data_IF_425735237674
#
_entry.id   IF_425735237674
#
_cell.length_a   1.000
_cell.length_b   1.000
_cell.length_c   1.000
_cell.angle_alpha   90.00
_cell.angle_beta   90.00
_cell.angle_gamma   90.00
#
_symmetry.space_group_name_H-M   'P 1'
#
loop_
_entity.id
_entity.type
_entity.pdbx_description
1 polymer ?
#
# COMPACT_ATOMS: atom_id res chain seq x y z
N UNK A 1 34.25 1.93 -57.54
CA UNK A 1 33.59 3.21 -59.10
C UNK A 1 33.11 3.97 -58.17
N UNK A 2 33.48 5.01 -58.11
CA UNK A 2 32.80 6.64 -57.36
C UNK A 2 31.56 6.76 -58.06
N UNK A 3 30.75 7.67 -57.60
CA UNK A 3 30.68 9.36 -56.88
C UNK A 3 29.14 9.29 -56.45
N UNK A 4 29.12 10.34 -54.95
CA UNK A 4 29.39 11.61 -55.43
C UNK A 4 28.01 12.37 -55.20
N UNK A 5 27.70 13.11 -54.09
CA UNK A 5 27.03 14.98 -53.92
C UNK A 5 25.18 14.82 -53.64
N UNK A 6 25.03 15.36 -53.16
CA UNK A 6 25.32 16.81 -52.31
C UNK A 6 24.35 17.14 -51.34
N UNK A 7 24.75 18.19 -50.50
CA UNK A 7 24.11 18.82 -49.22
C UNK A 7 22.73 19.98 -49.48
N UNK A 8 22.37 20.08 -48.64
CA UNK A 8 21.40 21.69 -47.91
C UNK A 8 20.63 22.68 -48.68
N UNK A 9 19.93 24.11 -47.97
CA UNK A 9 20.29 24.21 -46.43
C UNK A 9 19.07 24.79 -46.06
N UNK A 10 19.00 25.19 -44.96
CA UNK A 10 18.11 26.04 -43.99
C UNK A 10 17.68 27.17 -44.45
N UNK A 11 16.71 27.77 -43.78
CA UNK A 11 17.01 29.69 -42.91
C UNK A 11 16.46 29.51 -41.92
N UNK A 12 17.87 30.42 -41.23
CA UNK A 12 17.86 30.69 -40.01
C UNK A 12 16.84 32.80 -40.33
N UNK A 13 16.54 33.48 -39.37
CA UNK A 13 16.05 34.15 -39.10
C UNK A 13 16.01 34.93 -37.70
N UNK A 14 16.56 36.04 -37.29
CA UNK A 14 16.95 36.23 -35.53
C UNK A 14 15.90 37.70 -35.19
N UNK A 15 15.84 37.81 -34.06
CA UNK A 15 15.49 39.01 -33.45
C UNK A 15 14.77 40.86 -33.26
N UNK A 16 14.08 40.75 -32.86
CA UNK A 16 13.76 42.03 -32.40
C UNK A 16 12.76 42.20 -31.03
N UNK A 17 13.53 42.77 -30.33
CA UNK A 17 13.40 43.37 -28.76
C UNK A 17 12.68 44.53 -29.24
N UNK A 18 11.36 44.94 -28.54
CA UNK A 18 11.49 46.28 -28.48
C UNK A 18 10.48 46.50 -26.69
N UNK A 19 10.59 47.36 -25.98
CA UNK A 19 9.92 47.53 -24.61
C UNK A 19 8.69 48.84 -25.07
N UNK A 20 7.59 48.02 -24.49
CA UNK A 20 6.96 49.85 -23.63
C UNK A 20 5.97 49.46 -22.79
N UNK A 21 5.82 49.93 -21.69
CA UNK A 21 5.17 50.33 -20.45
C UNK A 21 3.73 50.89 -21.37
N UNK A 22 2.41 50.60 -20.90
CA UNK A 22 1.38 51.45 -20.56
C UNK A 22 -0.26 51.10 -20.97
N UNK A 23 -0.79 51.10 -19.13
CA UNK A 23 -2.11 51.24 -19.18
C UNK A 23 -3.30 51.10 -19.65
N UNK A 24 -4.03 50.54 -18.80
CA UNK A 24 -5.76 50.37 -18.86
C UNK A 24 -7.11 50.25 -19.44
N UNK A 25 -7.87 49.69 -18.35
CA UNK A 25 -9.29 49.32 -18.92
C UNK A 25 -9.56 48.46 -17.63
N UNK A 26 -10.02 48.17 -16.25
CA UNK A 26 -11.07 48.80 -16.15
C UNK A 26 -12.08 48.05 -15.70
N UNK A 27 -12.93 47.46 -14.58
CA UNK A 27 -13.91 47.22 -14.14
C UNK A 27 -14.80 46.26 -14.21
N UNK A 28 -14.91 45.02 -13.47
CA UNK A 28 -16.07 45.56 -12.17
C UNK A 28 -15.86 44.27 -10.99
N UNK A 29 -15.80 44.67 -10.10
CA UNK A 29 -15.98 44.03 -8.14
C UNK A 29 -17.37 44.40 -7.83
N UNK A 30 -18.33 43.83 -7.56
CA UNK A 30 -19.51 43.36 -6.82
C UNK A 30 -19.37 43.27 -5.39
N UNK A 31 -19.30 43.81 -4.74
CA UNK A 31 -19.96 44.53 -3.11
C UNK A 31 -20.00 43.59 -2.61
N UNK A 32 -19.29 43.83 -0.94
CA UNK A 32 -19.57 43.39 0.10
C UNK A 32 -18.86 44.51 1.11
N UNK A 33 -20.05 45.30 1.42
CA UNK A 33 -20.23 46.63 2.23
C UNK A 33 -19.95 46.06 3.45
N UNK A 34 -18.84 46.72 4.58
CA UNK A 34 -18.58 46.61 5.75
C UNK A 34 -18.17 48.08 6.41
N UNK A 35 -19.72 48.15 6.85
CA UNK A 35 -19.46 49.43 7.57
C UNK A 35 -18.59 49.78 8.66
N UNK A 36 -17.50 50.57 8.91
CA UNK A 36 -16.85 51.24 9.72
C UNK A 36 -16.89 51.93 11.26
N UNK A 37 -16.20 51.56 12.30
CA UNK A 37 -16.02 52.61 13.17
C UNK A 37 -14.87 52.22 13.68
N UNK A 38 -13.70 53.58 13.21
CA UNK A 38 -12.53 53.74 13.68
C UNK A 38 -12.72 54.84 15.49
N UNK A 39 -11.55 53.91 16.24
CA UNK A 39 -11.52 54.61 17.20
C UNK A 39 -9.89 54.50 17.24
N UNK A 40 -8.93 55.37 17.68
CA UNK A 40 -7.73 55.31 17.95
C UNK A 40 -7.08 54.58 18.91
N UNK A 41 -5.81 54.17 18.68
CA UNK A 41 -5.53 53.07 19.91
C UNK A 41 -4.36 53.58 20.48
N UNK A 42 -4.29 53.68 21.63
CA UNK A 42 -3.58 54.25 22.81
C UNK A 42 -2.96 52.84 23.13
N UNK A 43 -1.20 53.08 23.07
CA UNK A 43 -0.56 51.90 23.47
C UNK A 43 0.35 52.29 25.12
N UNK A 44 -0.59 51.57 25.91
CA UNK A 44 0.48 51.35 27.09
C UNK A 44 0.90 50.09 26.83
N UNK A 45 2.21 49.95 27.02
CA UNK A 45 3.06 49.23 27.33
C UNK A 45 3.34 47.76 28.90
N UNK A 46 2.41 46.86 29.10
CA UNK A 46 2.61 46.07 29.68
C UNK A 46 3.24 44.74 29.66
N UNK A 47 3.84 44.73 30.51
CA UNK A 47 5.31 43.49 30.61
C UNK A 47 4.70 42.21 30.20
N UNK A 48 5.41 41.83 28.86
CA UNK A 48 4.72 40.18 28.17
C UNK A 48 5.26 39.33 29.35
N UNK A 49 4.11 38.66 29.23
CA UNK A 49 3.94 37.35 30.34
C UNK A 49 4.31 36.46 29.38
N UNK A 50 5.87 35.65 29.00
CA UNK A 50 6.20 34.58 28.50
C UNK A 50 5.18 33.51 28.83
N UNK A 51 4.52 33.24 28.15
CA UNK A 51 3.52 32.08 27.71
C UNK A 51 4.21 31.06 27.27
N UNK A 52 4.39 30.14 28.33
CA UNK A 52 5.72 29.04 27.93
C UNK A 52 4.47 28.24 28.03
N UNK A 53 4.50 27.58 26.36
CA UNK A 53 3.81 26.62 25.79
C UNK A 53 4.47 25.45 25.81
N UNK A 54 3.98 24.49 26.78
CA UNK A 54 4.13 23.44 26.77
C UNK A 54 3.31 22.70 25.61
N UNK A 55 3.71 22.37 24.82
CA UNK A 55 3.28 21.94 23.48
C UNK A 55 3.22 20.50 23.92
N UNK A 56 1.57 20.35 24.64
CA UNK A 56 1.71 18.65 24.72
C UNK A 56 1.31 18.28 23.24
N UNK A 57 2.09 17.53 23.17
CA UNK A 57 2.78 16.89 21.81
C UNK A 57 1.56 15.54 21.44
N UNK A 58 1.03 16.34 20.50
CA UNK A 58 -0.24 15.71 20.04
C UNK A 58 0.18 13.77 19.60
N UNK A 59 -0.17 13.02 19.95
CA UNK A 59 0.15 11.44 19.61
C UNK A 59 -0.41 11.80 18.05
N UNK A 60 -0.07 10.72 17.60
CA UNK A 60 -0.45 10.60 16.19
C UNK A 60 -2.08 9.90 16.19
N UNK A 61 -2.51 9.75 15.43
CA UNK A 61 -4.28 9.65 15.49
C UNK A 61 -4.16 8.27 15.42
N UNK A 62 -3.49 7.48 14.59
CA UNK A 62 -3.92 6.19 15.15
C UNK A 62 -3.28 5.54 16.65
N UNK A 63 -2.77 5.79 17.20
CA UNK A 63 -2.25 5.97 18.59
C UNK A 63 -2.71 6.54 19.83
N UNK A 64 -3.50 7.61 18.93
CA UNK A 64 -4.52 8.78 19.88
C UNK A 64 -5.51 8.50 21.18
N UNK A 65 -5.83 7.27 20.99
CA UNK A 65 -6.81 7.29 21.42
C UNK A 65 -6.50 6.18 23.02
N UNK A 66 -6.59 6.66 23.93
CA UNK A 66 -6.02 6.21 25.44
C UNK A 66 -6.72 4.37 25.83
N UNK A 67 -7.84 4.15 24.87
CA UNK A 67 -8.28 2.86 24.77
C UNK A 67 -7.79 1.87 23.76
N UNK A 68 -7.12 2.09 23.19
CA UNK A 68 -6.15 2.08 21.54
C UNK A 68 -5.61 0.88 22.23
N UNK A 69 -5.65 -0.84 22.01
CA UNK A 69 -5.14 -1.60 22.81
C UNK A 69 -5.43 -2.25 24.24
N UNK A 70 -5.84 -1.60 24.75
CA UNK A 70 -6.70 -1.55 26.65
C UNK A 70 -6.88 -3.12 26.53
N UNK A 71 -7.57 -3.69 25.74
CA UNK A 71 -7.82 -5.54 25.71
C UNK A 71 -7.48 -6.05 25.03
N UNK A 72 -6.11 -5.95 24.18
CA UNK A 72 -5.55 -6.80 23.27
C UNK A 72 -4.81 -8.13 23.80
N UNK A 73 -4.85 -8.20 24.90
CA UNK A 73 -4.60 -10.01 25.44
C UNK A 73 -5.64 -10.84 25.54
N UNK A 74 -7.04 -10.22 25.42
CA UNK A 74 -8.35 -10.69 25.17
C UNK A 74 -8.38 -11.27 23.86
N UNK A 75 -7.72 -10.58 22.79
CA UNK A 75 -8.23 -11.39 21.63
C UNK A 75 -6.57 -11.62 20.79
N UNK A 76 -6.60 -13.16 20.39
CA UNK A 76 -5.60 -13.70 19.59
C UNK A 76 -6.02 -14.08 18.24
N UNK A 77 -7.26 -14.18 17.90
CA UNK A 77 -7.84 -14.58 17.12
C UNK A 77 -9.49 -13.30 16.70
N UNK A 78 -9.47 -12.92 15.17
CA UNK A 78 -11.02 -12.31 15.13
C UNK A 78 -11.23 -12.97 13.65
N UNK A 79 -13.09 -12.99 13.63
CA UNK A 79 -13.33 -13.42 12.56
C UNK A 79 -13.74 -12.44 11.32
N UNK A 80 -13.23 -12.97 10.19
CA UNK A 80 -13.74 -12.14 9.13
C UNK A 80 -13.46 -12.55 8.00
N UNK A 81 -14.02 -12.06 7.02
CA UNK A 81 -14.75 -12.26 5.67
C UNK A 81 -13.36 -11.66 4.50
N UNK A 82 -12.80 -13.00 4.36
CA UNK A 82 -11.19 -12.44 3.43
C UNK A 82 -11.84 -12.87 2.09
N UNK A 83 -11.84 -12.03 1.27
CA UNK A 83 -12.05 -11.36 -0.35
C UNK A 83 -11.35 -12.50 -1.17
N UNK A 84 -11.43 -13.68 -1.16
CA UNK A 84 -11.15 -14.58 -2.47
C UNK A 84 -11.83 -14.46 -3.69
N UNK A 85 -11.16 -15.03 -4.90
CA UNK A 85 -12.06 -15.31 -5.96
C UNK A 85 -13.28 -14.90 -6.44
N UNK A 86 -14.17 -16.07 -6.17
CA UNK A 86 -15.32 -15.84 -6.01
C UNK A 86 -16.55 -15.29 -5.44
N UNK A 87 -15.77 -15.35 -3.87
CA UNK A 87 -16.14 -14.92 -2.68
C UNK A 87 -16.03 -14.44 -1.50
N UNK A 88 -16.33 -13.70 -0.81
CA UNK A 88 -15.73 -13.34 0.23
C UNK A 88 -16.24 -14.73 1.55
N UNK A 89 -14.92 -15.46 2.10
CA UNK A 89 -15.29 -16.57 2.88
C UNK A 89 -14.40 -16.25 4.42
N UNK A 90 -15.72 -16.72 5.58
CA UNK A 90 -15.50 -16.01 6.60
C UNK A 90 -14.10 -17.03 7.70
N UNK A 91 -13.05 -16.73 7.72
CA UNK A 91 -12.05 -17.29 8.28
C UNK A 91 -11.71 -16.70 9.79
N UNK A 92 -10.77 -17.45 10.48
CA UNK A 92 -10.15 -16.90 11.39
C UNK A 92 -8.72 -15.79 11.56
N UNK A 93 -8.96 -14.95 11.99
CA UNK A 93 -7.73 -14.25 11.49
C UNK A 93 -6.82 -13.82 12.53
N UNK A 94 -5.88 -14.39 12.67
CA UNK A 94 -5.00 -14.19 14.53
C UNK A 94 -4.74 -12.85 14.35
N UNK A 95 -4.53 -12.29 15.67
CA UNK A 95 -4.44 -11.00 15.78
C UNK A 95 -3.34 -10.98 17.07
N UNK A 96 -3.03 -9.55 17.18
CA UNK A 96 -1.93 -9.53 18.99
C UNK A 96 -1.06 -10.82 19.18
N UNK A 97 -0.67 -11.42 20.08
CA UNK A 97 0.13 -12.66 20.21
C UNK A 97 -0.38 -13.56 19.37
N UNK A 98 -1.40 -14.19 19.01
CA UNK A 98 -2.22 -15.45 18.08
C UNK A 98 -1.08 -14.62 16.90
N UNK A 99 -1.09 -14.28 16.13
CA UNK A 99 -0.41 -13.09 15.00
C UNK A 99 1.11 -13.84 15.26
N UNK A 100 1.88 -13.81 16.45
CA UNK A 100 2.99 -13.79 16.70
C UNK A 100 3.25 -15.54 16.58
N UNK A 101 2.47 -15.73 17.47
CA UNK A 101 2.55 -17.41 17.50
C UNK A 101 2.25 -17.92 15.96
N UNK A 102 1.17 -17.13 15.29
CA UNK A 102 1.30 -18.20 13.93
C UNK A 102 2.70 -17.90 12.98
N UNK A 103 3.05 -16.68 13.05
CA UNK A 103 4.03 -16.56 12.26
C UNK A 103 5.55 -17.22 12.98
N UNK A 104 4.99 -17.62 13.80
CA UNK A 104 6.80 -18.48 14.51
C UNK A 104 6.55 -19.66 13.87
N UNK A 105 5.28 -20.29 13.91
CA UNK A 105 4.82 -21.79 14.05
C UNK A 105 4.73 -21.94 13.06
N UNK A 106 4.55 -20.92 12.00
CA UNK A 106 4.36 -21.07 10.04
C UNK A 106 5.94 -20.94 9.99
N UNK A 107 6.90 -20.33 10.40
CA UNK A 107 8.34 -20.26 9.46
C UNK A 107 8.40 -18.72 9.00
N UNK A 108 7.20 -17.89 9.51
CA UNK A 108 7.36 -16.97 8.12
C UNK A 108 7.98 -15.45 8.48
N UNK A 109 8.92 -15.50 9.68
CA UNK A 109 9.62 -14.77 10.62
C UNK A 109 10.16 -13.53 9.76
N UNK A 110 10.57 -14.47 8.67
CA UNK A 110 11.53 -13.71 7.36
C UNK A 110 10.50 -12.81 6.27
N UNK A 111 9.20 -13.07 6.56
CA UNK A 111 8.52 -12.32 5.34
C UNK A 111 7.34 -11.17 6.05
N UNK A 112 7.26 -11.24 7.39
CA UNK A 112 5.91 -10.52 7.99
C UNK A 112 7.21 -9.87 9.19
N UNK A 113 6.95 -8.92 9.44
CA UNK A 113 7.42 -8.68 11.30
C UNK A 113 5.75 -7.43 11.92
N UNK A 114 5.14 -7.70 12.63
CA UNK A 114 4.29 -7.22 13.33
C UNK A 114 5.03 -5.90 13.84
N UNK A 115 4.79 -4.58 13.88
CA UNK A 115 5.41 -3.75 14.41
C UNK A 115 4.68 -3.10 15.84
N UNK A 116 5.13 -3.30 16.93
CA UNK A 116 4.67 -2.65 18.56
C UNK A 116 4.13 -1.48 18.35
N UNK A 117 2.88 -0.79 18.90
CA UNK A 117 2.26 0.53 18.79
C UNK A 117 3.68 1.57 19.61
N UNK A 118 4.26 1.08 20.17
CA UNK A 118 4.94 2.14 21.27
C UNK A 118 6.57 2.15 20.64
N UNK A 119 6.99 1.02 19.24
CA UNK A 119 8.45 1.11 18.70
C UNK A 119 8.55 2.80 18.42
N UNK A 120 9.79 2.96 19.29
CA UNK A 120 10.21 4.52 19.00
C UNK A 120 10.31 5.01 16.95
N UNK A 121 11.02 4.08 16.16
CA UNK A 121 11.14 4.13 15.24
C UNK A 121 9.40 4.32 14.63
N UNK A 122 8.52 3.43 14.59
CA UNK A 122 7.60 3.44 14.08
C UNK A 122 6.92 5.27 15.14
N UNK A 123 6.82 5.60 16.00
CA UNK A 123 6.35 6.58 16.42
C UNK A 123 7.29 8.09 15.91
N UNK A 124 8.37 7.71 15.56
CA UNK A 124 9.15 9.10 14.35
C UNK A 124 8.84 8.74 13.09
N UNK A 125 8.31 7.60 12.69
CA UNK A 125 7.66 7.59 11.17
C UNK A 125 5.88 8.36 11.01
N UNK A 126 5.49 7.88 12.06
CA UNK A 126 3.90 8.33 12.22
C UNK A 126 4.08 9.77 12.19
N UNK A 127 4.98 10.54 13.00
CA UNK A 127 4.86 11.97 13.63
C UNK A 127 5.55 12.29 11.99
N UNK A 128 6.53 11.58 11.48
CA UNK A 128 6.82 12.43 10.09
C UNK A 128 5.85 12.45 8.91
N UNK A 129 5.05 11.57 9.19
CA UNK A 129 3.78 11.36 8.09
C UNK A 129 2.69 12.50 8.64
N UNK A 130 2.72 12.67 9.71
CA UNK A 130 1.44 13.86 10.16
C UNK A 130 2.17 14.72 9.85
N UNK A 131 3.24 15.64 9.70
CA UNK A 131 3.96 17.04 9.82
C UNK A 131 3.87 17.10 8.03
N UNK A 132 4.45 16.10 7.34
CA UNK A 132 4.52 16.11 6.17
C UNK A 132 3.19 15.96 5.50
N UNK A 133 2.21 15.11 5.78
CA UNK A 133 0.86 15.14 5.03
C UNK A 133 0.54 15.76 4.12
N UNK A 134 0.32 17.41 4.58
CA UNK A 134 -0.68 18.16 3.81
C UNK A 134 0.91 19.14 2.64
N UNK A 135 1.59 18.78 3.22
CA UNK A 135 3.04 19.77 2.60
C UNK A 135 3.07 18.24 0.76
N UNK A 136 3.40 17.44 1.55
CA UNK A 136 3.89 16.59 -0.08
C UNK A 136 2.15 15.88 -0.76
N UNK A 137 1.19 16.73 -0.58
CA UNK A 137 0.02 16.89 -0.87
C UNK A 137 -0.85 15.37 -1.15
N UNK A 138 -0.16 14.50 -0.17
CA UNK A 138 -1.25 12.98 0.15
C UNK A 138 -2.64 13.49 0.12
N UNK A 139 -2.65 13.82 0.70
CA UNK A 139 -4.52 13.99 0.86
C UNK A 139 -5.00 14.55 -0.59
N UNK A 140 -4.73 15.05 -1.27
CA UNK A 140 -5.03 15.53 -2.86
C UNK A 140 -4.51 14.99 -3.88
N UNK A 141 -3.25 13.59 -4.23
CA UNK A 141 -3.00 13.15 -4.84
C UNK A 141 -3.31 10.96 -4.64
N UNK A 142 -3.22 11.00 -2.86
CA UNK A 142 -3.68 9.94 -2.40
C UNK A 142 -2.29 8.53 -2.84
N UNK A 143 -1.69 9.13 -3.37
CA UNK A 143 -0.43 8.16 -3.79
C UNK A 143 0.75 9.02 -4.50
N UNK A 144 1.53 8.32 -4.22
CA UNK A 144 3.02 9.00 -4.83
C UNK A 144 4.42 8.30 -5.44
N UNK A 145 5.33 9.05 -5.73
CA UNK A 145 7.18 8.47 -6.14
C UNK A 145 7.45 8.77 -4.56
N UNK A 146 8.90 7.59 -4.10
CA UNK A 146 9.28 8.22 -2.69
C UNK A 146 10.17 9.60 -2.97
N UNK A 147 10.71 10.23 -3.66
CA UNK A 147 11.36 10.93 -3.83
C UNK A 147 10.89 12.06 -3.51
N UNK A 148 9.42 12.12 -3.14
CA UNK A 148 8.46 13.04 -2.51
C UNK A 148 8.90 13.28 -1.05
N UNK A 149 8.95 12.17 -0.50
CA UNK A 149 8.88 12.12 0.61
C UNK A 149 10.20 11.48 1.02
N UNK A 150 10.90 11.75 1.46
CA UNK A 150 12.64 10.69 1.32
C UNK A 150 12.33 10.70 2.76
N UNK A 151 12.32 11.69 4.17
CA UNK A 151 12.18 11.67 5.18
C UNK A 151 11.16 10.71 6.14
N UNK A 152 10.14 9.76 5.20
CA UNK A 152 9.56 9.15 5.61
C UNK A 152 9.92 7.65 5.22
N UNK A 153 10.73 7.71 3.86
CA UNK A 153 11.12 6.77 3.22
C UNK A 153 12.41 6.07 4.42
N UNK A 154 13.25 7.12 4.59
CA UNK A 154 14.13 6.97 5.55
C UNK A 154 14.13 6.20 6.57
N UNK A 155 12.95 6.83 7.31
CA UNK A 155 12.28 6.21 8.86
C UNK A 155 11.29 4.93 8.42
N UNK A 156 10.53 4.60 7.30
CA UNK A 156 10.32 3.32 6.86
C UNK A 156 11.69 2.63 6.38
N UNK A 157 12.39 2.69 6.04
CA UNK A 157 14.00 1.86 6.25
C UNK A 157 14.48 1.64 7.33
N UNK A 158 14.36 2.32 8.37
CA UNK A 158 15.28 1.58 9.94
C UNK A 158 14.20 0.76 10.47
N UNK A 159 12.90 0.59 10.02
CA UNK A 159 11.66 -0.53 10.37
C UNK A 159 12.44 -1.38 10.13
N UNK A 160 12.94 -1.58 8.26
CA UNK A 160 12.77 -2.83 7.50
C UNK A 160 14.01 -3.40 8.60
N UNK A 161 15.36 -2.42 8.71
CA UNK A 161 16.59 -2.78 9.02
C UNK A 161 15.97 -3.75 10.55
N UNK A 162 15.24 -3.22 11.30
CA UNK A 162 14.99 -3.91 12.40
C UNK A 162 14.24 -5.30 12.41
N UNK A 163 12.91 -5.23 11.54
CA UNK A 163 12.15 -6.09 11.11
C UNK A 163 13.48 -7.43 10.66
N UNK A 164 13.72 -7.27 9.42
CA UNK A 164 14.31 -8.16 8.47
C UNK A 164 15.97 -7.75 8.87
N UNK A 165 16.74 -7.50 10.13
CA UNK A 165 18.00 -7.49 9.99
C UNK A 165 19.26 -8.36 8.97
N UNK A 166 18.75 -9.84 8.61
CA UNK A 166 19.64 -10.13 7.54
C UNK A 166 19.47 -9.69 6.07
N UNK A 167 18.30 -9.35 6.02
CA UNK A 167 18.11 -8.98 4.47
C UNK A 167 18.33 -7.04 4.40
N UNK A 168 17.94 -6.57 5.48
CA UNK A 168 17.81 -4.88 4.94
C UNK A 168 18.81 -4.28 5.57
N UNK A 169 19.46 -4.91 6.66
CA UNK A 169 20.88 -4.28 7.54
C UNK A 169 21.76 -3.66 6.71
N UNK A 170 23.06 -3.31 6.35
CA UNK A 170 23.69 -3.44 6.38
C UNK A 170 25.30 -4.18 6.99
N UNK A 171 24.39 -4.23 8.11
CA UNK A 171 25.86 -4.78 8.97
C UNK A 171 25.87 -6.21 8.78
N UNK A 172 24.49 -7.03 7.79
CA UNK A 172 24.72 -8.27 7.49
C UNK A 172 25.01 -8.05 5.81
N UNK A 173 24.90 -7.12 5.18
CA UNK A 173 25.29 -7.01 3.40
C UNK A 173 23.78 -6.79 2.80
N UNK A 174 22.61 -6.77 3.78
CA UNK A 174 21.69 -6.23 3.06
C UNK A 174 21.36 -4.58 2.74
N UNK A 175 20.46 -4.18 2.35
CA UNK A 175 20.77 -3.15 1.59
C UNK A 175 19.08 -2.95 1.25
N UNK A 176 18.26 -1.76 1.84
CA UNK A 176 17.23 -0.83 1.68
C UNK A 176 17.53 -0.39 0.55
N UNK A 177 16.15 -0.44 -0.69
CA UNK A 177 16.43 0.55 -1.73
C UNK A 177 15.19 1.24 -1.35
N UNK A 178 14.49 2.84 -1.62
CA UNK A 178 13.12 3.19 -1.21
C UNK A 178 12.64 2.78 -2.76
N UNK A 179 11.32 2.66 -2.90
CA UNK A 179 10.69 2.22 -4.06
C UNK A 179 10.64 1.45 -4.55
N UNK A 180 9.95 0.85 -5.71
CA UNK A 180 9.61 -0.32 -6.44
C UNK A 180 9.87 -0.68 -7.63
N UNK A 181 10.62 0.44 -8.14
CA UNK A 181 11.68 0.71 -9.73
C UNK A 181 11.00 -0.14 -10.69
N UNK A 182 9.66 -0.24 -10.97
CA UNK A 182 8.64 -1.04 -12.00
C UNK A 182 8.89 0.07 -13.48
N UNK A 183 9.37 1.25 -13.16
CA UNK A 183 9.41 2.32 -14.47
C UNK A 183 10.92 3.20 -14.14
N UNK A 184 11.40 3.32 -15.40
CA UNK A 184 12.58 3.96 -15.60
C UNK A 184 12.37 5.80 -15.20
N UNK A 185 13.86 5.87 -14.77
CA UNK A 185 13.66 7.44 -14.31
C UNK A 185 12.73 8.66 -14.96
N UNK A 186 12.95 8.06 -16.39
CA UNK A 186 11.96 9.05 -17.10
C UNK A 186 10.65 9.32 -17.21
N UNK A 187 10.34 7.83 -16.58
CA UNK A 187 8.47 8.07 -15.76
C UNK A 187 7.98 7.14 -14.22
N UNK A 188 9.20 8.55 -13.53
CA UNK A 188 9.39 8.41 -11.91
C UNK A 188 7.61 8.59 -11.49
N UNK A 189 7.31 9.59 -12.25
CA UNK A 189 6.10 10.16 -12.07
C UNK A 189 4.93 9.04 -12.41
N UNK A 190 4.96 8.29 -12.60
CA UNK A 190 4.23 6.74 -12.37
C UNK A 190 4.47 6.24 -11.89
N UNK A 191 5.76 6.16 -10.66
CA UNK A 191 5.77 4.61 -9.79
C UNK A 191 4.58 4.72 -8.75
N UNK A 192 4.73 4.08 -8.13
CA UNK A 192 3.74 4.17 -6.78
C UNK A 192 4.23 3.46 -6.30
N UNK A 193 4.95 4.37 -5.07
CA UNK A 193 5.72 4.13 -3.70
C UNK A 193 5.29 3.89 -2.98
N UNK A 194 4.15 4.88 -2.57
CA UNK A 194 3.53 5.45 -0.95
C UNK A 194 2.35 5.48 -1.55
N UNK A 195 0.98 5.16 -0.98
CA UNK A 195 -0.08 4.87 -1.10
C UNK A 195 -0.95 5.07 0.18
N UNK A 196 -2.00 6.15 0.20
CA UNK A 196 -2.94 5.79 1.28
C UNK A 196 -4.52 5.35 0.62
N UNK A 197 -4.91 4.18 1.59
CA UNK A 197 -5.92 3.47 1.44
C UNK A 197 -7.09 4.19 2.10
N UNK A 198 -8.26 4.06 1.71
CA UNK A 198 -9.18 4.76 2.55
C UNK A 198 -10.53 3.69 1.65
N UNK A 199 -11.65 2.92 2.76
CA UNK A 199 -12.50 2.06 2.65
C UNK A 199 -13.51 3.06 1.92
N UNK A 200 -13.53 4.31 1.77
CA UNK A 200 -14.48 4.98 1.32
C UNK A 200 -14.06 5.96 -0.12
N UNK A 201 -14.62 5.34 -1.28
CA UNK A 201 -15.09 6.48 -2.54
C UNK A 201 -13.64 7.26 -3.27
N UNK A 202 -12.20 7.33 -2.83
CA UNK A 202 -11.31 8.14 -3.61
C UNK A 202 -10.49 7.01 -4.74
N UNK A 203 -10.83 6.16 -4.88
CA UNK A 203 -9.52 5.12 -5.78
C UNK A 203 -10.98 4.17 -6.28
N UNK A 204 -10.62 4.82 -7.73
CA UNK A 204 -11.17 4.42 -9.20
C UNK A 204 -10.34 4.64 -10.04
N UNK A 205 -8.78 4.14 -9.82
CA UNK A 205 -7.97 4.02 -10.87
C UNK A 205 -7.09 3.06 -11.09
N UNK A 206 -7.76 2.00 -11.19
CA UNK A 206 -7.59 0.63 -11.75
C UNK A 206 -8.97 -0.28 -12.83
N UNK A 207 -8.91 -0.49 -14.06
CA UNK A 207 -10.32 -0.83 -14.24
C UNK A 207 -10.35 -2.37 -14.02
N UNK A 208 -9.62 -2.87 -13.54
CA UNK A 208 -10.03 -4.03 -12.66
C UNK A 208 -9.68 -3.37 -11.38
N UNK A 209 -10.91 -3.82 -10.35
CA UNK A 209 -9.93 -3.12 -8.67
C UNK A 209 -9.74 -4.24 -8.16
N UNK A 210 -8.36 -5.04 -8.21
CA UNK A 210 -7.68 -6.07 -7.29
C UNK A 210 -7.59 -5.48 -5.58
N UNK A 211 -8.25 -4.36 -5.27
CA UNK A 211 -8.03 -3.95 -4.22
C UNK A 211 -9.23 -4.65 -2.90
N UNK A 212 -10.46 -4.92 -4.23
CA UNK A 212 -11.59 -5.64 -3.32
C UNK A 212 -11.07 -6.70 -3.89
N UNK A 213 -9.39 -7.79 -3.72
CA UNK A 213 -9.79 -8.83 -3.90
C UNK A 213 -8.14 -9.10 -3.20
N UNK A 214 -7.91 -10.42 -2.70
CA UNK A 214 -6.29 -11.20 -2.42
C UNK A 214 -5.93 -10.68 -3.57
N UNK A 215 -4.39 -10.25 -3.44
CA UNK A 215 -3.06 -10.58 -4.50
C UNK A 215 -1.89 -10.32 -3.76
N UNK A 216 -1.06 -9.86 -5.02
CA UNK A 216 0.24 -10.14 -4.24
C UNK A 216 0.87 -8.59 -5.19
N UNK A 217 2.05 -7.87 -4.88
CA UNK A 217 1.66 -6.68 -5.34
C UNK A 217 2.61 -7.14 -7.00
N UNK A 218 3.46 -8.20 -7.11
CA UNK A 218 3.49 -7.85 -8.72
C UNK A 218 3.08 -8.91 -9.73
N UNK A 219 1.40 -8.75 -8.84
CA UNK A 219 0.27 -9.65 -9.88
C UNK A 219 -0.23 -8.09 -10.31
N UNK A 220 -0.71 -7.22 -9.49
CA UNK A 220 -1.74 -6.40 -9.18
C UNK A 220 -1.10 -5.28 -9.48
N UNK A 221 0.10 -4.69 -10.01
CA UNK A 221 0.98 -3.67 -11.05
C UNK A 221 0.40 -3.36 -12.56
N UNK A 222 -0.21 -2.86 -12.76
CA UNK A 222 -0.52 -2.32 -14.20
C UNK A 222 0.69 -1.57 -15.02
N UNK A 223 1.50 -0.78 -14.36
CA UNK A 223 2.52 -0.15 -15.25
C UNK A 223 4.15 -1.06 -15.13
N UNK A 224 3.89 -1.81 -15.22
CA UNK A 224 5.38 -2.95 -15.32
C UNK A 224 5.64 -2.74 -17.28
N UNK A 225 6.62 -1.75 -17.34
CA UNK A 225 7.15 -2.00 -18.50
C UNK A 225 7.94 -2.74 -18.91
N UNK A 226 8.43 -3.63 -20.27
CA UNK A 226 9.26 -4.27 -20.62
C UNK A 226 10.43 -4.47 -19.80
N UNK A 227 11.23 -5.27 -19.49
CA UNK A 227 12.38 -5.02 -18.59
C UNK A 227 12.43 -4.84 -17.13
N UNK A 228 11.02 -4.83 -16.45
CA UNK A 228 10.71 -4.00 -14.98
C UNK A 228 11.48 -5.13 -13.66
N UNK A 229 11.45 -6.31 -14.40
CA UNK A 229 12.61 -7.15 -13.42
C UNK A 229 14.19 -7.03 -13.58
N UNK A 230 14.78 -6.74 -14.51
CA UNK A 230 16.40 -6.23 -14.38
C UNK A 230 16.36 -5.22 -13.95
N UNK A 231 15.16 -3.66 -13.83
CA UNK A 231 14.92 -2.80 -13.26
C UNK A 231 15.05 -2.83 -11.75
N UNK A 232 14.28 -3.64 -11.68
CA UNK A 232 13.78 -4.01 -9.81
C UNK A 232 14.89 -4.53 -9.46
N UNK A 233 15.19 -5.52 -10.06
CA UNK A 233 15.98 -6.81 -9.14
C UNK A 233 17.37 -7.13 -10.19
N UNK A 234 18.50 -5.51 -10.23
CA UNK A 234 19.89 -5.60 -11.06
C UNK A 234 20.55 -6.17 -10.29
N UNK A 235 21.11 -7.45 -11.08
CA UNK A 235 21.94 -8.13 -10.95
C UNK A 235 21.72 -9.35 -9.88
N UNK A 236 20.34 -9.87 -10.13
CA UNK A 236 20.16 -11.11 -9.97
C UNK A 236 20.54 -12.16 -10.13
N UNK A 237 20.96 -12.27 -11.34
CA UNK A 237 21.93 -13.02 -12.08
C UNK A 237 21.10 -14.26 -12.73
N UNK A 238 21.57 -15.41 -13.67
CA UNK A 238 21.73 -16.47 -13.73
C UNK A 238 21.98 -17.26 -12.67
N UNK A 239 21.25 -18.79 -12.21
CA UNK A 239 21.60 -19.58 -11.69
C UNK A 239 23.10 -20.21 -11.85
N UNK A 240 23.91 -19.99 -10.62
CA UNK A 240 25.51 -19.91 -10.58
C UNK A 240 26.18 -18.82 -11.08
N UNK A 241 25.55 -17.71 -11.47
CA UNK A 241 26.60 -16.44 -10.87
C UNK A 241 26.79 -16.02 -9.32
N UNK A 242 28.36 -16.06 -9.78
CA UNK A 242 28.75 -15.42 -8.14
C UNK A 242 28.48 -14.02 -7.81
N UNK A 243 28.10 -13.18 -8.44
CA UNK A 243 27.74 -11.70 -7.82
C UNK A 243 26.30 -11.52 -7.79
N UNK A 244 25.34 -12.88 -7.72
CA UNK A 244 24.59 -12.45 -7.96
C UNK A 244 23.38 -11.79 -6.08
N UNK A 245 22.55 -11.02 -6.62
CA UNK A 245 21.43 -10.57 -5.47
C UNK A 245 20.37 -11.55 -5.04
N UNK A 246 19.64 -11.54 -3.77
CA UNK A 246 18.11 -12.38 -3.47
C UNK A 246 17.50 -11.06 -3.27
N UNK A 247 16.11 -10.25 -4.03
CA UNK A 247 15.08 -8.95 -3.96
C UNK A 247 14.25 -9.63 -3.15
N UNK A 248 13.98 -8.92 -2.55
CA UNK A 248 12.48 -8.56 -1.22
C UNK A 248 12.14 -7.36 -1.90
N UNK A 249 10.51 -7.55 -1.97
CA UNK A 249 9.75 -6.14 -1.78
C UNK A 249 8.96 -5.84 -0.49
N UNK A 250 8.86 -4.62 -0.03
CA UNK A 250 8.57 -4.89 1.81
C UNK A 250 7.55 -3.58 1.13
N UNK A 251 6.05 -4.00 2.14
CA UNK A 251 5.59 -3.52 2.63
C UNK A 251 5.63 -2.69 4.03
N UNK A 252 6.18 -1.55 4.06
CA UNK A 252 5.10 -0.56 5.47
C UNK A 252 3.92 -0.24 5.35
N UNK A 253 3.41 -1.24 6.03
CA UNK A 253 1.55 -0.79 6.07
C UNK A 253 1.55 0.14 7.20
N UNK A 254 0.56 1.10 7.58
CA UNK A 254 0.34 1.37 8.79
C UNK A 254 -1.10 2.21 8.65
N UNK A 255 -1.65 1.89 9.93
CA UNK A 255 -2.86 2.29 10.14
C UNK A 255 -3.07 3.75 10.76
N UNK A 256 -3.87 4.41 10.29
CA UNK A 256 -3.46 6.43 10.76
C UNK A 256 -4.87 6.30 11.23
N UNK A 257 -5.88 5.77 11.00
CA UNK A 257 -6.91 5.50 12.11
C UNK A 257 -7.07 5.28 13.11
N UNK A 258 -7.52 5.40 14.37
CA UNK A 258 -7.57 5.15 16.00
C UNK A 258 -7.88 3.94 15.70
N UNK A 259 -6.92 3.09 16.60
CA UNK A 259 -7.19 1.62 16.87
C UNK A 259 -8.40 1.22 18.05
N UNK A 260 -9.22 0.63 17.85
CA UNK A 260 -10.03 -0.37 18.30
C UNK A 260 -9.45 -0.33 19.96
N UNK A 261 -9.94 -0.90 21.03
CA UNK A 261 -9.64 -1.43 22.22
C UNK A 261 -8.78 -2.97 21.94
N UNK A 262 -9.30 -3.47 20.97
CA UNK A 262 -8.57 -4.91 20.95
C UNK A 262 -7.07 -4.45 20.12
N UNK A 263 -6.08 -3.89 19.76
CA UNK A 263 -5.57 -3.35 19.31
C UNK A 263 -5.38 -3.35 17.69
N UNK A 264 -6.42 -3.36 17.01
CA UNK A 264 -6.59 -3.45 15.54
C UNK A 264 -7.30 -2.38 14.94
N UNK A 265 -7.44 -1.86 13.45
CA UNK A 265 -8.53 -1.06 12.63
C UNK A 265 -9.99 -1.41 13.10
N UNK A 266 -10.81 -0.63 13.07
CA UNK A 266 -12.03 -0.98 13.67
C UNK A 266 -12.74 -1.65 12.20
N UNK A 267 -12.71 -1.35 11.33
CA UNK A 267 -13.22 -1.99 10.00
C UNK A 267 -11.97 -1.88 8.92
N UNK A 268 -12.14 -2.93 7.85
CA UNK A 268 -11.83 -3.75 7.04
C UNK A 268 -9.94 -3.80 6.78
N UNK A 269 -9.77 -5.01 7.94
CA UNK A 269 -7.94 -4.92 8.60
C UNK A 269 -7.62 -5.36 7.10
N UNK A 270 -6.38 -5.45 6.82
CA UNK A 270 -4.84 -5.72 6.07
C UNK A 270 -4.59 -7.16 6.72
N UNK A 271 -5.49 -8.03 5.90
CA UNK A 271 -5.22 -9.47 6.25
C UNK A 271 -3.76 -10.48 4.76
N UNK A 272 -3.26 -10.46 5.73
CA UNK A 272 -1.91 -11.20 5.16
C UNK A 272 -2.04 -12.64 5.26
N UNK A 273 -1.59 -13.56 4.44
CA UNK A 273 -1.41 -14.94 4.15
C UNK A 273 0.08 -15.69 4.69
N UNK A 274 0.12 -16.36 5.49
CA UNK A 274 1.61 -16.70 5.91
C UNK A 274 1.96 -17.68 4.68
N UNK A 275 3.27 -17.43 4.07
CA UNK A 275 3.30 -18.39 3.35
C UNK A 275 3.70 -19.99 3.22
N UNK A 276 3.33 -20.74 2.18
CA UNK A 276 2.82 -22.13 2.40
C UNK A 276 4.73 -22.70 2.56
N UNK A 277 4.97 -23.61 3.50
CA UNK A 277 6.57 -24.29 3.14
C UNK A 277 7.45 -23.65 3.36
N UNK A 278 7.37 -22.22 4.12
CA UNK A 278 7.97 -21.26 5.00
C UNK A 278 8.46 -20.35 3.17
N UNK A 279 7.51 -20.63 2.36
CA UNK A 279 7.42 -19.47 1.18
C UNK A 279 9.03 -20.86 -0.22
N UNK A 280 8.94 -22.21 0.33
CA UNK A 280 9.50 -23.09 -0.37
C UNK A 280 8.19 -23.75 -1.54
N UNK A 281 6.76 -23.23 -1.28
CA UNK A 281 5.93 -23.65 -2.44
C UNK A 281 5.18 -22.04 -2.38
N UNK A 282 4.29 -22.35 -3.55
CA UNK A 282 3.23 -21.16 -4.30
C UNK A 282 1.94 -22.05 -3.56
N UNK A 283 0.75 -21.56 -2.71
CA UNK A 283 -0.39 -21.89 -2.63
C UNK A 283 -1.07 -22.04 -4.02
N UNK A 284 -2.04 -22.82 -3.54
CA UNK A 284 -2.95 -23.10 -4.91
C UNK A 284 -3.52 -21.76 -5.86
N UNK A 285 -3.62 -21.50 -6.92
CA UNK A 285 -4.64 -20.43 -7.29
C UNK A 285 -4.64 -20.64 -8.74
N UNK A 286 -5.87 -19.88 -9.33
CA UNK A 286 -6.65 -19.80 -10.57
C UNK A 286 -5.48 -18.34 -11.28
N UNK A 287 -5.46 -19.17 -13.24
CA UNK A 287 -5.16 -17.64 -13.71
C UNK A 287 -6.43 -17.22 -14.49
N UNK A 288 -6.62 -15.91 -14.05
CA UNK A 288 -8.19 -15.31 -14.43
C UNK A 288 -7.44 -14.69 -15.98
N UNK A 289 -7.57 -14.53 -17.17
CA UNK A 289 -7.64 -13.78 -18.03
C UNK A 289 -8.50 -12.66 -18.12
N UNK A 290 -8.23 -11.74 -18.80
CA UNK A 290 -9.18 -10.56 -19.46
C UNK A 290 -10.55 -11.77 -19.84
N UNK A 291 -10.33 -12.19 -20.98
CA UNK A 291 -11.48 -13.19 -21.72
C UNK A 291 -12.31 -13.67 -21.02
N UNK A 292 -11.92 -14.07 -19.66
CA UNK A 292 -12.92 -14.55 -18.54
C UNK A 292 -13.89 -13.42 -18.25
N UNK A 293 -13.66 -12.73 -18.43
CA UNK A 293 -14.54 -11.30 -18.08
C UNK A 293 -15.18 -11.20 -18.82
N UNK A 294 -15.09 -11.80 -20.35
CA UNK A 294 -16.50 -11.68 -21.40
C UNK A 294 -17.64 -12.20 -20.81
N UNK A 295 -18.79 -11.56 -20.83
CA UNK A 295 -19.81 -12.33 -20.59
C UNK A 295 -20.47 -12.10 -19.03
N UNK A 296 -19.54 -11.60 -17.91
CA UNK A 296 -20.03 -10.41 -16.73
C UNK A 296 -21.17 -9.53 -16.92
N UNK A 297 -22.32 -9.96 -17.15
CA UNK A 297 -23.47 -9.11 -17.33
C UNK A 297 -23.29 -8.37 -15.93
N UNK A 298 -22.86 -6.85 -16.22
CA UNK A 298 -23.01 -5.56 -15.27
C UNK A 298 -24.16 -6.02 -14.24
N UNK A 299 -23.99 -6.00 -12.86
CA UNK A 299 -25.02 -5.69 -12.13
C UNK A 299 -25.98 -5.06 -12.24
N UNK A 300 -27.29 -5.33 -12.62
CA UNK A 300 -28.55 -4.52 -12.88
C UNK A 300 -28.79 -3.47 -11.90
N UNK A 301 -29.42 -1.98 -11.66
CA UNK A 301 -29.38 -1.04 -10.78
C UNK A 301 -30.38 -1.61 -10.17
N UNK A 302 -30.90 -3.19 -10.33
CA UNK A 302 -31.81 -3.45 -9.37
C UNK A 302 -31.56 -4.59 -8.92
N UNK A 303 -30.92 -5.43 -9.01
CA UNK A 303 -30.09 -5.96 -8.18
C UNK A 303 -28.98 -5.35 -7.12
N UNK A 304 -28.36 -4.25 -7.40
CA UNK A 304 -27.54 -3.49 -6.86
C UNK A 304 -28.84 -3.05 -5.60
N UNK A 305 -29.67 -2.04 -5.82
CA UNK A 305 -31.02 -1.59 -5.42
C UNK A 305 -31.31 -2.98 -3.70
N UNK A 306 -31.32 -4.39 -4.59
CA UNK A 306 -31.96 -5.49 -3.86
C UNK A 306 -30.98 -5.86 -2.52
N UNK A 307 -29.43 -5.74 -3.19
CA UNK A 307 -28.21 -6.13 -1.96
C UNK A 307 -28.16 -4.73 -1.01
N UNK A 308 -28.58 -3.43 -1.53
CA UNK A 308 -28.86 -2.64 -0.83
C UNK A 308 -30.07 -2.38 0.38
N UNK A 309 -31.09 -2.76 -0.44
CA UNK A 309 -32.17 -3.28 0.21
C UNK A 309 -32.16 -4.13 2.19
N UNK A 310 -31.37 -5.36 1.69
CA UNK A 310 -30.84 -6.43 2.42
C UNK A 310 -29.85 -5.82 3.98
N UNK A 311 -28.85 -4.62 3.21
CA UNK A 311 -28.26 -4.20 4.22
C UNK A 311 -27.78 -2.70 4.45
N UNK A 312 -28.90 -1.67 4.73
CA UNK A 312 -29.36 -0.37 4.70
C UNK A 312 -28.07 0.52 4.97
N UNK A 313 -27.31 0.20 5.94
CA UNK A 313 -25.89 0.81 6.54
C UNK A 313 -24.63 0.88 5.43
N UNK A 314 -24.78 -0.40 4.42
CA UNK A 314 -23.39 -0.44 3.66
C UNK A 314 -24.01 0.42 2.59
N UNK A 315 -25.00 0.59 2.13
CA UNK A 315 -25.64 1.57 1.14
C UNK A 315 -26.08 2.93 0.55
N UNK A 316 -25.58 3.66 1.71
CA UNK A 316 -25.55 5.56 1.73
C UNK A 316 -24.82 5.90 0.91
N UNK A 317 -22.98 5.00 0.68
CA UNK A 317 -22.52 5.79 -0.21
C UNK A 317 -22.23 5.40 -1.65
N UNK A 318 -22.85 4.33 -2.04
CA UNK A 318 -23.74 3.79 -3.05
C UNK A 318 -24.20 4.74 -3.90
N UNK A 319 -25.40 4.82 -2.97
CA UNK A 319 -26.64 5.64 -3.40
C UNK A 319 -26.24 7.06 -4.02
N UNK A 320 -24.66 7.68 -3.05
CA UNK A 320 -24.31 8.91 -2.98
C UNK A 320 -23.53 8.73 -4.78
N UNK A 321 -23.06 7.95 -5.08
CA UNK A 321 -22.33 8.18 -6.11
C UNK A 321 -22.99 7.64 -7.33
N UNK A 322 -24.14 7.05 -7.45
CA UNK A 322 -25.26 7.11 -8.42
C UNK A 322 -25.53 8.08 -8.83
N UNK A 323 -25.70 9.28 -8.14
CA UNK A 323 -25.66 10.31 -8.51
C UNK A 323 -24.79 11.63 -9.14
N UNK A 324 -23.13 10.80 -9.38
CA UNK A 324 -22.59 11.93 -9.48
C UNK A 324 -21.28 11.85 -10.56
N UNK A 325 -22.20 11.20 -11.57
CA UNK A 325 -21.50 10.77 -13.21
C UNK A 325 -21.24 11.40 -13.62
N UNK A 326 -19.94 12.43 -13.67
CA UNK A 326 -19.24 12.50 -14.47
C UNK A 326 -18.76 11.27 -15.63
N UNK A 327 -19.29 10.72 -16.54
CA UNK A 327 -18.56 9.57 -17.02
C UNK A 327 -16.96 9.96 -17.54
N UNK A 328 -16.03 9.20 -17.06
CA UNK A 328 -14.74 9.56 -17.72
C UNK A 328 -14.78 8.65 -19.28
N UNK A 329 -14.23 8.92 -20.06
CA UNK A 329 -14.10 8.16 -21.33
C UNK A 329 -13.44 6.64 -21.18
N UNK A 330 -13.99 5.63 -21.90
CA UNK A 330 -13.50 4.41 -21.97
C UNK A 330 -11.99 4.54 -21.95
N UNK A 331 -11.37 5.57 -23.12
CA UNK A 331 -10.16 5.77 -23.72
C UNK A 331 -9.14 6.07 -23.22
N UNK A 332 -9.86 6.98 -22.13
CA UNK A 332 -8.62 7.61 -20.82
C UNK A 332 -8.45 6.79 -20.00
N UNK A 333 -9.56 5.49 -19.78
CA UNK A 333 -8.63 4.67 -18.42
C UNK A 333 -7.73 3.08 -19.64
N UNK A 334 -8.10 2.97 -20.69
CA UNK A 334 -7.90 2.11 -21.72
C UNK A 334 -6.45 2.26 -21.72
N UNK A 335 -5.90 3.41 -22.44
CA UNK A 335 -4.93 3.98 -22.88
C UNK A 335 -3.32 3.46 -22.42
N UNK A 336 -2.98 2.40 -20.92
CA UNK A 336 -2.25 1.80 -21.05
C UNK A 336 -2.02 0.34 -20.91
N UNK A 337 -3.24 -0.30 -20.62
CA UNK A 337 -2.70 -1.74 -20.54
C UNK A 337 -1.69 -2.39 -21.37
N UNK A 338 -0.31 -3.13 -20.09
CA UNK A 338 0.26 -3.67 -20.31
C UNK A 338 0.13 -4.73 -21.22
N UNK A 339 0.52 -5.39 -22.28
CA UNK A 339 0.71 -6.38 -23.31
C UNK A 339 1.07 -7.53 -22.79
N UNK A 340 1.44 -7.56 -21.80
CA UNK A 340 2.07 -8.98 -20.91
C UNK A 340 0.79 -8.99 -19.63
N UNK A 341 0.29 -8.13 -19.24
CA UNK A 341 -0.21 -8.08 -18.05
C UNK A 341 -1.91 -8.84 -19.03
N UNK A 342 -1.98 -8.70 -19.95
CA UNK A 342 -3.22 -8.92 -20.80
C UNK A 342 -2.98 -10.24 -21.30
N UNK A 343 -1.85 -10.78 -21.56
CA UNK A 343 -1.28 -12.31 -21.73
C UNK A 343 -0.82 -13.52 -20.55
N UNK A 344 -0.79 -12.67 -19.38
CA UNK A 344 -0.05 -13.34 -18.17
C UNK A 344 -1.00 -13.71 -17.61
N UNK A 345 -2.11 -12.75 -17.50
CA UNK A 345 -3.79 -12.57 -16.40
C UNK A 345 -3.36 -12.30 -15.31
N UNK A 346 -4.35 -12.63 -14.23
CA UNK A 346 -4.05 -12.07 -12.88
C UNK A 346 -4.23 -13.63 -11.83
N UNK A 347 -2.92 -14.03 -10.77
CA UNK A 347 -3.46 -14.94 -10.29
C UNK A 347 -4.80 -14.95 -9.01
N UNK A 348 -5.19 -15.41 -8.82
CA UNK A 348 -6.21 -15.36 -7.90
C UNK A 348 -6.27 -16.50 -6.66
N UNK A 349 -6.09 -16.18 -5.96
CA UNK A 349 -6.52 -16.98 -4.53
C UNK A 349 -7.20 -18.22 -4.53
N UNK A 350 -7.18 -19.49 -4.54
CA UNK A 350 -7.86 -20.25 -4.15
C UNK A 350 -8.39 -20.82 -2.66
N UNK A 351 -9.90 -20.61 -1.90
CA UNK A 351 -10.02 -21.13 -0.83
C UNK A 351 -9.49 -22.21 -0.40
N UNK A 352 -8.91 -22.86 0.73
CA UNK A 352 -7.75 -23.56 1.14
C UNK A 352 -7.99 -23.47 2.91
N UNK A 353 -8.69 -24.84 3.55
CA UNK A 353 -8.33 -24.67 5.12
C UNK A 353 -7.13 -24.98 5.85
N UNK A 354 -6.22 -25.11 5.18
CA UNK A 354 -4.67 -24.40 5.72
C UNK A 354 -4.59 -23.57 5.78
N UNK A 355 -5.20 -22.76 5.00
CA UNK A 355 -4.31 -20.99 5.29
C UNK A 355 -4.45 -20.72 6.53
N UNK A 356 -3.45 -20.03 7.10
CA UNK A 356 -2.82 -19.01 7.84
C UNK A 356 -3.27 -17.56 7.96
N UNK A 357 -4.17 -16.67 8.22
CA UNK A 357 -3.83 -15.26 7.90
C UNK A 357 -3.88 -14.74 9.23
N UNK A 358 -3.23 -13.68 9.20
CA UNK A 358 -2.83 -12.58 10.29
C UNK A 358 -3.32 -10.97 9.88
N UNK A 359 -3.45 -10.55 10.79
CA UNK A 359 -3.15 -9.14 10.96
C UNK A 359 -2.90 -8.24 12.04
N UNK A 360 -2.48 -7.21 11.71
CA UNK A 360 -2.07 -5.92 12.62
C UNK A 360 -1.77 -4.61 12.13
N UNK A 361 -1.96 -3.53 13.31
CA UNK A 361 -2.08 -2.64 12.96
C UNK A 361 -0.62 -1.36 12.17
N UNK A 362 0.23 -2.09 12.30
CA UNK A 362 1.65 -1.73 11.45
C UNK A 362 2.47 -2.95 11.53
N UNK A 363 2.31 -3.24 10.13
CA UNK A 363 3.04 -4.16 9.58
C UNK A 363 4.17 -4.23 8.62
N UNK A 364 5.47 -4.49 8.68
CA UNK A 364 6.17 -4.72 7.62
C UNK A 364 5.70 -6.42 7.08
N UNK A 365 5.86 -6.10 6.01
CA UNK A 365 5.66 -7.56 4.82
C UNK A 365 6.39 -7.75 3.52
N UNK A 366 6.56 -8.67 3.28
CA UNK A 366 6.94 -9.00 1.72
C UNK A 366 5.88 -9.35 1.15
N UNK A 367 5.56 -8.08 -0.44
CA UNK A 367 4.11 -8.08 -0.35
C UNK A 367 3.80 -8.92 -1.81
N UNK A 368 5.41 -9.20 -2.28
CA UNK A 368 5.13 -10.23 -3.61
C UNK A 368 5.25 -11.65 -3.27
N UNK A 369 5.87 -12.01 -2.13
CA UNK A 369 5.64 -13.08 -1.30
C UNK A 369 4.34 -13.66 -0.60
N UNK A 370 3.81 -12.49 -0.01
CA UNK A 370 2.62 -12.88 0.59
C UNK A 370 1.36 -12.63 -0.07
N UNK A 371 0.37 -13.26 -0.06
CA UNK A 371 -1.21 -12.80 -0.67
C UNK A 371 -1.59 -12.11 0.60
N UNK A 372 -2.29 -10.87 0.26
CA UNK A 372 -2.92 -9.70 1.09
C UNK A 372 -3.95 -9.40 0.33
N UNK A 373 -5.05 -8.54 1.18
CA UNK A 373 -5.95 -8.12 0.89
C UNK A 373 -6.83 -7.36 2.15
N UNK A 374 -7.67 -6.27 1.82
CA UNK A 374 -9.00 -6.31 2.84
C UNK A 374 -9.98 -7.11 3.05
N UNK A 375 -9.51 -7.50 4.36
CA UNK A 375 -10.99 -8.28 4.73
C UNK A 375 -11.88 -7.59 5.12
N UNK A 376 -12.93 -8.40 5.81
CA UNK A 376 -13.80 -7.52 6.91
C UNK A 376 -13.97 -8.22 7.65
N UNK A 377 -14.27 -7.87 9.00
CA UNK A 377 -14.86 -8.28 10.06
C UNK A 377 -16.01 -8.37 9.89
N UNK A 378 -16.02 -10.12 10.20
CA UNK A 378 -17.75 -10.27 10.55
C UNK A 378 -18.32 -9.71 11.62
N UNK A 379 -19.72 -9.05 11.05
CA UNK A 379 -20.77 -8.65 11.61
C UNK A 379 -21.96 -9.69 12.27
N UNK A 380 -21.76 -10.89 11.89
CA UNK A 380 -22.65 -11.88 12.40
C UNK A 380 -21.95 -13.12 13.00
N UNK A 381 -21.46 -13.33 14.39
CA UNK A 381 -22.56 -14.61 14.50
C UNK A 381 -23.85 -14.08 15.86
N UNK A 382 -24.70 -14.68 15.67
CA UNK A 382 -25.80 -14.08 16.68
C UNK A 382 -25.41 -13.96 18.49
N UNK A 383 -24.51 -14.20 18.49
CA UNK A 383 -23.63 -13.76 19.87
C UNK A 383 -22.96 -12.84 20.31
N UNK A 384 -22.68 -12.19 19.37
CA UNK A 384 -21.92 -10.61 20.17
C UNK A 384 -21.56 -9.92 18.47
N UNK A 385 -22.07 -8.79 18.16
CA UNK A 385 -21.53 -7.79 17.43
C UNK A 385 -19.83 -6.96 17.80
N UNK A 386 -18.87 -7.61 17.94
CA UNK A 386 -17.88 -7.06 18.31
C UNK A 386 -17.40 -5.97 18.28
N UNK A 387 -17.60 -5.05 17.03
CA UNK A 387 -17.66 -3.89 17.19
C UNK A 387 -18.62 -2.97 18.28
N UNK A 388 -19.64 -3.60 18.31
CA UNK A 388 -20.28 -2.77 19.55
C UNK A 388 -20.35 -3.19 21.09
N UNK A 389 -19.61 -4.79 21.11
CA UNK A 389 -19.28 -4.02 22.24
C UNK A 389 -17.88 -3.90 22.65
N UNK A 390 -17.33 -3.58 22.02
CA UNK A 390 -15.90 -3.10 21.75
C UNK A 390 -16.25 -1.18 21.98
N UNK A 391 -17.36 -0.61 21.61
CA UNK A 391 -17.80 0.50 21.16
C UNK A 391 -18.27 0.61 23.00
N UNK A 392 -19.28 -0.26 23.17
CA UNK A 392 -20.14 0.28 24.69
C UNK A 392 -19.20 -0.41 25.82
N UNK A 393 -18.24 -1.10 25.53
CA UNK A 393 -17.21 -1.58 26.59
C UNK A 393 -15.85 -0.55 26.88
N UNK A 394 -15.66 1.05 25.72
CA UNK A 394 -15.23 1.66 25.99
C UNK A 394 -14.98 2.36 26.90
N UNK A 395 -13.86 3.32 27.57
CA UNK A 395 -14.10 4.52 28.82
C UNK A 395 -15.04 5.50 28.48
N UNK A 396 -14.77 5.72 27.12
CA UNK A 396 -15.17 7.00 26.33
C UNK A 396 -16.09 6.03 24.93
N UNK A 397 -16.99 5.81 25.72
CA UNK A 397 -18.31 5.33 24.49
C UNK A 397 -18.42 6.00 23.45
N UNK A 398 -18.67 7.35 23.17
CA UNK A 398 -19.03 8.64 22.39
C UNK A 398 -18.08 8.62 21.56
N UNK A 399 -16.87 8.42 21.98
CA UNK A 399 -15.42 8.84 21.27
C UNK A 399 -15.06 7.41 20.28
N UNK A 400 -15.58 6.24 20.87
CA UNK A 400 -15.08 4.76 20.24
C UNK A 400 -15.90 4.74 19.11
N UNK A 401 -17.44 5.23 19.29
CA UNK A 401 -18.18 5.05 18.41
C UNK A 401 -17.47 5.78 16.99
N UNK A 402 -17.00 7.44 17.92
CA UNK A 402 -17.14 7.96 16.37
C UNK A 402 -15.86 7.80 15.67
N UNK A 403 -15.03 7.23 16.62
CA UNK A 403 -13.56 6.48 15.74
C UNK A 403 -14.18 5.66 14.82
N UNK A 404 -14.65 4.41 15.29
CA UNK A 404 -15.43 3.52 14.71
C UNK A 404 -16.23 3.97 13.72
N UNK A 405 -16.88 4.93 13.29
CA UNK A 405 -17.56 4.89 12.12
C UNK A 405 -16.62 6.17 11.21
N UNK A 406 -15.10 6.48 11.53
CA UNK A 406 -14.59 6.62 10.40
C UNK A 406 -14.12 5.82 9.44
N UNK A 407 -14.53 4.62 10.48
CA UNK A 407 -13.75 3.54 9.28
C UNK A 407 -12.59 3.39 9.22
N UNK A 408 -11.89 2.42 8.28
CA UNK A 408 -9.92 2.54 8.73
C UNK A 408 -9.58 3.45 7.32
N UNK A 409 -8.10 3.86 8.09
CA UNK A 409 -7.21 4.82 7.13
C UNK A 409 -5.74 3.81 7.17
N UNK A 410 -5.08 3.97 5.74
CA UNK A 410 -3.88 3.14 5.95
C UNK A 410 -3.02 3.65 4.97
N UNK A 411 -1.96 4.01 5.45
CA UNK A 411 -0.85 3.89 4.47
C UNK A 411 0.38 2.80 4.13
N UNK A 412 0.98 2.84 2.99
CA UNK A 412 1.18 1.82 2.52
C UNK A 412 3.00 2.62 1.43
N UNK A 413 4.11 2.44 2.46
CA UNK A 413 5.50 2.18 1.53
C UNK A 413 6.34 1.64 1.10
N UNK A 414 6.62 1.41 -0.07
CA UNK A 414 6.89 -0.25 -0.90
C UNK A 414 8.56 0.43 -1.08
N UNK A 415 9.28 -0.64 -0.26
CA UNK A 415 10.53 -0.76 -0.45
C UNK A 415 11.18 -1.72 -1.66
N UNK A 416 12.05 -1.90 -1.90
CA UNK A 416 12.68 -3.38 -2.24
C UNK A 416 14.08 -3.54 -1.19
N UNK A 417 14.45 -4.60 -1.33
CA UNK A 417 15.84 -4.65 -0.01
C UNK A 417 16.34 -6.27 -0.75
N UNK A 418 17.93 -5.93 -0.51
CA UNK A 418 18.46 -6.88 -1.56
C UNK A 418 19.31 -7.58 -0.34
N UNK A 419 19.82 -8.82 -0.70
CA UNK A 419 20.80 -9.33 0.13
C UNK A 419 21.86 -10.32 -1.19
N UNK A 420 22.76 -10.77 -0.14
CA UNK A 420 23.73 -11.87 -0.98
C UNK A 420 23.66 -13.11 0.01
N UNK A 421 22.87 -13.73 -0.91
CA UNK A 421 22.92 -15.46 -0.35
C UNK A 421 23.67 -16.46 -0.12
N UNK A 422 23.91 -17.27 0.69
CA UNK A 422 24.61 -18.37 0.56
C UNK A 422 25.22 -18.80 -0.78
N UNK A 423 26.69 -19.28 -0.64
CA UNK A 423 27.25 -19.50 -2.19
C UNK A 423 27.37 -18.44 -3.07
N UNK A 424 27.30 -17.83 -2.92
CA UNK A 424 27.10 -16.02 -3.47
C UNK A 424 28.60 -15.42 -3.22
N UNK A 425 29.25 -15.09 -4.09
CA UNK A 425 30.53 -14.18 -3.85
C UNK A 425 30.46 -13.04 -2.67
N UNK A 426 30.41 -13.19 -1.68
CA UNK A 426 30.63 -12.28 -0.59
C UNK A 426 29.24 -11.96 0.30
N UNK A 427 28.64 -13.24 -0.37
CA UNK A 427 27.34 -13.66 0.32
C UNK A 427 27.14 -14.50 1.97
N UNK A 428 26.76 -14.39 2.80
CA UNK A 428 26.30 -15.27 4.12
C UNK A 428 26.02 -15.98 4.10
N UNK A 429 26.74 -17.21 4.47
CA UNK A 429 26.23 -18.74 4.92
C UNK A 429 24.64 -18.66 5.63
N UNK A 430 23.66 -19.44 5.31
CA UNK A 430 22.28 -19.39 5.99
C UNK A 430 21.45 -18.54 5.63
N UNK A 431 21.45 -17.65 4.66
CA UNK A 431 21.03 -16.71 4.04
C UNK A 431 20.25 -17.33 2.91
N UNK A 432 19.08 -17.98 2.37
CA UNK A 432 18.46 -18.58 1.42
C UNK A 432 18.19 -17.12 0.72
N UNK A 433 17.91 -17.46 -0.61
CA UNK A 433 17.06 -16.86 -1.97
C UNK A 433 15.50 -16.80 -1.25
N UNK A 434 15.01 -15.31 -1.29
CA UNK A 434 13.24 -15.18 -1.79
C UNK A 434 12.96 -15.86 -3.05
N UNK A 435 12.14 -16.74 -2.42
CA UNK A 435 11.04 -17.24 -3.32
C UNK A 435 10.71 -16.22 -4.57
N UNK A 436 10.28 -14.99 -4.71
CA UNK A 436 10.62 -14.62 -5.88
C UNK A 436 11.41 -14.83 -6.77
N UNK A 437 13.25 -14.66 -6.32
CA UNK A 437 14.32 -14.41 -6.63
C UNK A 437 14.57 -15.77 -6.93
N UNK A 438 14.48 -16.66 -6.21
CA UNK A 438 14.21 -18.37 -6.60
C UNK A 438 13.31 -18.66 -8.09
N UNK A 439 12.56 -18.30 -7.92
CA UNK A 439 11.07 -18.29 -9.18
C UNK A 439 12.26 -17.54 -10.61
N UNK A 440 12.30 -16.40 -10.19
CA UNK A 440 13.29 -15.71 -11.79
C UNK A 440 13.95 -16.42 -12.02
N UNK A 441 15.16 -16.59 -11.16
CA UNK A 441 16.33 -17.29 -11.32
C UNK A 441 16.38 -18.85 -11.80
N UNK A 442 15.02 -19.60 -11.49
CA UNK A 442 14.81 -20.95 -12.40
C UNK A 442 14.45 -20.39 -13.42
N UNK A 443 13.77 -19.75 -13.96
CA UNK A 443 12.77 -19.11 -14.90
C UNK A 443 11.55 -19.06 -15.21
N UNK A 444 10.71 -19.99 -13.98
CA UNK A 444 9.65 -20.29 -13.57
C UNK A 444 8.89 -18.82 -13.66
N UNK A 445 9.82 -17.56 -13.33
CA UNK A 445 8.94 -16.32 -13.34
C UNK A 445 9.40 -15.28 -14.61
N UNK A 446 8.96 -14.83 -15.69
CA UNK A 446 9.19 -14.27 -16.56
C UNK A 446 8.49 -12.96 -16.63
N UNK A 447 8.50 -11.95 -17.09
CA UNK A 447 7.66 -10.49 -17.54
C UNK A 447 6.36 -11.01 -18.13
N UNK A 448 6.17 -11.68 -18.71
CA UNK A 448 4.74 -12.46 -19.32
C UNK A 448 4.32 -13.44 -18.90
N UNK A 449 4.75 -14.03 -17.61
CA UNK A 449 4.03 -15.11 -16.65
C UNK A 449 4.00 -14.36 -15.63
N UNK A 450 3.03 -15.77 -14.99
CA UNK A 450 2.66 -15.32 -13.59
C UNK A 450 3.90 -16.58 -13.12
N UNK A 451 4.38 -16.86 -11.28
CA UNK A 451 4.67 -17.72 -10.99
C UNK A 451 3.34 -19.32 -11.33
N UNK A 452 3.62 -19.97 -11.25
CA UNK A 452 3.08 -21.56 -11.16
C UNK A 452 2.62 -21.69 -9.95
N UNK A 453 1.45 -22.07 -10.43
CA UNK A 453 0.39 -22.58 -8.88
C UNK A 453 0.67 -23.51 -8.48
N UNK A 454 1.02 -23.83 -7.11
CA UNK A 454 1.75 -25.02 -6.36
C UNK A 454 3.73 -24.99 -6.53
N UNK A 455 3.74 -24.19 -7.65
CA UNK A 455 5.58 -24.10 -7.75
C UNK A 455 6.35 -24.38 -6.53
N UNK A 456 7.29 -24.92 -6.75
CA UNK A 456 8.16 -25.41 -5.81
C UNK A 456 10.27 -25.07 -5.83
N UNK A 457 10.35 -24.21 -4.73
CA UNK A 457 11.72 -23.69 -4.57
C UNK A 457 12.72 -24.34 -3.94
N UNK A 458 13.85 -24.32 -4.55
CA UNK A 458 14.92 -24.04 -3.93
C UNK A 458 15.56 -22.93 -3.41
N UNK A 459 15.07 -22.60 -1.92
CA UNK A 459 15.58 -21.29 -1.61
C UNK A 459 17.50 -21.22 -1.16
N UNK A 460 17.76 -22.55 -1.02
CA UNK A 460 19.03 -22.89 -0.82
C UNK A 460 19.99 -22.03 -2.29
N UNK A 461 19.57 -22.76 -3.35
CA UNK A 461 20.37 -22.96 -4.66
C UNK A 461 19.87 -21.93 -5.57
N UNK A 462 18.59 -20.77 -4.72
CA UNK A 462 18.04 -19.65 -5.81
C UNK A 462 17.51 -20.54 -7.34
N UNK A 463 16.31 -21.44 -7.37
CA UNK A 463 16.20 -22.27 -8.04
C UNK A 463 14.79 -22.61 -7.88
N UNK A 464 14.19 -23.57 -9.24
CA UNK A 464 12.91 -24.45 -8.66
C UNK A 464 13.38 -25.74 -8.55
N UNK A 465 12.29 -25.82 -7.97
CA UNK A 465 12.41 -27.83 -8.07
C UNK A 465 11.87 -28.68 -8.90
#
# INVERSE_FOLDING_TARGET
MSALGAFAPAPTATLGARSRVSRRGALGTNNAKTIGIRQPAVRIPGPRAQAVSTAVELLPPAIANPDSCSRANEFTVRKGAVPYKDEAVDCDIFVNDGAREAIRANGAERFVHLIEPNNPKLLKLLKIMEDGWDRIGVRAKNAGHHSLWPEAFEAGKALLEEAFPEECDPAYGGEVLAGVAFVGDDMKDRAIDFMQRRPKTDFTMSKYNPLGRLHRDPDAIDYKQPGWMEAAMPGSGAPGDEDGYSYRYYNVWLARTPLDPSGQVWENPLCLLLPKDKGEREWTYEIRTPEDNEGVTEETLGEKAGRIAKNPLSAAPIIMKAFSFKKQRKEDQFEFQDENYMKRGSPELVPDDTHVWVTHPFVCFDSFDMWHGAAKWSSDSAKSDVKAELCNGAKDVMRARRDASKGRVSMELRFRARCKPAGVRGGREGVPFSPLSSAYRGGAFKPDTVRPSNGAYDLEKGTTK
#
